data_IF_654620182303
#
_entry.id   IF_654620182303
#
_cell.length_a   1.000
_cell.length_b   1.000
_cell.length_c   1.000
_cell.angle_alpha   90.00
_cell.angle_beta   90.00
_cell.angle_gamma   90.00
#
_symmetry.space_group_name_H-M   'P 1'
#
loop_
_entity.id
_entity.type
_entity.pdbx_description
1 polymer ?
#
# COMPACT_ATOMS: atom_id res chain seq x y z
N UNK A 1 -0.30 -55.16 -5.35
CA UNK A 1 0.65 -55.12 -6.26
C UNK A 1 0.70 -53.76 -7.18
N UNK A 2 1.68 -52.73 -7.35
CA UNK A 2 1.55 -51.91 -8.74
C UNK A 2 2.12 -50.44 -7.99
N UNK A 3 3.48 -50.66 -7.98
CA UNK A 3 4.32 -49.55 -7.97
C UNK A 3 4.46 -47.94 -8.94
N UNK A 4 3.90 -47.62 -8.33
CA UNK A 4 3.79 -45.31 -9.18
C UNK A 4 4.87 -44.92 -8.28
N UNK A 5 5.89 -44.55 -9.22
CA UNK A 5 7.39 -43.73 -9.09
C UNK A 5 6.35 -42.25 -8.71
N UNK A 6 7.29 -41.61 -8.24
CA UNK A 6 6.85 -39.83 -7.43
C UNK A 6 7.63 -39.27 -8.61
N UNK A 7 6.80 -38.54 -9.78
CA UNK A 7 7.29 -37.74 -10.42
C UNK A 7 7.90 -36.18 -9.59
N UNK A 8 9.60 -36.66 -10.21
CA UNK A 8 10.01 -35.16 -9.58
C UNK A 8 9.86 -33.98 -10.49
N UNK A 9 9.36 -33.10 -10.51
CA UNK A 9 8.98 -32.16 -10.93
C UNK A 9 10.24 -30.98 -10.83
N UNK A 10 11.33 -30.72 -11.63
CA UNK A 10 12.28 -29.65 -11.56
C UNK A 10 11.59 -28.63 -11.91
N UNK A 11 11.44 -27.43 -11.03
CA UNK A 11 11.07 -26.13 -11.85
C UNK A 11 11.46 -25.49 -12.23
N UNK A 12 11.44 -25.43 -13.71
CA UNK A 12 12.33 -24.77 -14.94
C UNK A 12 12.24 -23.57 -14.81
N UNK A 13 12.92 -22.48 -14.24
CA UNK A 13 12.65 -21.23 -14.30
C UNK A 13 13.64 -21.36 -15.94
N UNK A 14 12.72 -20.20 -16.63
CA UNK A 14 12.80 -19.37 -17.76
C UNK A 14 13.97 -18.41 -17.63
N UNK A 15 15.06 -18.58 -18.70
CA UNK A 15 15.81 -17.10 -18.98
C UNK A 15 15.17 -16.18 -19.34
N UNK A 16 14.92 -15.22 -19.02
CA UNK A 16 14.48 -13.71 -20.04
C UNK A 16 15.58 -13.68 -20.54
N UNK A 17 15.30 -13.92 -22.18
CA UNK A 17 16.07 -13.69 -23.49
C UNK A 17 16.56 -12.27 -23.54
N UNK A 18 18.33 -11.97 -23.11
CA UNK A 18 18.43 -10.86 -23.93
C UNK A 18 18.84 -10.97 -25.62
N UNK A 19 18.04 -9.95 -26.33
CA UNK A 19 18.41 -9.81 -27.58
C UNK A 19 17.85 -8.63 -28.24
N UNK A 20 18.95 -7.58 -28.62
CA UNK A 20 18.76 -6.60 -29.03
C UNK A 20 18.85 -6.81 -30.37
N UNK A 21 18.07 -6.81 -31.72
CA UNK A 21 17.97 -6.69 -32.83
C UNK A 21 17.90 -5.22 -33.25
N UNK A 22 18.61 -4.37 -34.17
CA UNK A 22 18.68 -3.17 -34.13
C UNK A 22 17.90 -3.17 -35.79
N UNK A 23 16.57 -3.32 -35.65
CA UNK A 23 15.94 -2.54 -36.69
C UNK A 23 15.10 -1.79 -36.82
N UNK A 24 15.98 -0.37 -37.88
CA UNK A 24 15.01 0.75 -38.11
C UNK A 24 14.00 0.60 -38.96
N UNK A 25 12.74 0.63 -38.31
CA UNK A 25 11.67 1.51 -38.79
C UNK A 25 10.95 2.70 -38.31
N UNK A 26 10.81 3.15 -38.68
CA UNK A 26 10.21 4.90 -38.57
C UNK A 26 8.49 4.30 -38.30
N UNK A 27 8.19 4.56 -37.06
CA UNK A 27 6.77 4.11 -36.55
C UNK A 27 7.03 5.70 -36.02
N UNK A 28 5.54 6.78 -36.56
CA UNK A 28 5.41 7.92 -35.91
C UNK A 28 5.44 7.60 -34.62
N UNK A 29 6.24 8.73 -33.88
CA UNK A 29 6.35 8.96 -32.63
C UNK A 29 5.34 9.91 -32.45
N UNK A 30 3.84 9.33 -31.86
CA UNK A 30 3.15 9.98 -31.41
C UNK A 30 3.67 10.08 -29.88
N UNK A 31 4.40 11.60 -29.96
CA UNK A 31 5.06 11.88 -28.54
C UNK A 31 3.30 11.86 -27.80
N UNK A 32 3.24 11.13 -27.08
CA UNK A 32 2.09 11.72 -26.07
C UNK A 32 2.90 13.45 -25.71
N UNK A 33 2.19 14.87 -26.42
CA UNK A 33 1.94 15.85 -25.64
C UNK A 33 0.68 16.12 -24.48
N UNK A 34 0.62 15.19 -23.60
CA UNK A 34 -0.08 15.59 -22.27
C UNK A 34 0.59 16.80 -22.27
N UNK A 35 -0.11 18.18 -22.14
CA UNK A 35 -0.09 19.52 -22.16
C UNK A 35 0.82 19.47 -20.85
N UNK A 36 1.87 20.47 -20.82
CA UNK A 36 2.79 20.94 -19.87
C UNK A 36 2.06 21.81 -19.21
N UNK A 37 0.73 21.56 -18.39
CA UNK A 37 0.84 21.84 -17.32
C UNK A 37 0.59 21.18 -15.87
N UNK A 38 2.16 21.50 -15.72
CA UNK A 38 2.58 20.88 -14.34
C UNK A 38 1.47 22.00 -13.91
N UNK A 39 0.32 21.74 -13.24
CA UNK A 39 -0.07 22.47 -12.03
C UNK A 39 0.18 21.56 -10.41
N UNK A 40 1.52 22.23 -10.38
CA UNK A 40 1.95 22.55 -9.16
C UNK A 40 0.59 23.24 -8.54
N UNK A 41 -0.38 22.31 -7.28
CA UNK A 41 -1.53 22.90 -6.85
C UNK A 41 -0.42 23.13 -5.43
N UNK A 42 -0.35 24.66 -5.99
CA UNK A 42 0.29 25.71 -4.34
C UNK A 42 -0.72 25.05 -3.47
N UNK A 43 -0.20 24.50 -2.39
CA UNK A 43 -0.59 24.22 -1.12
C UNK A 43 -1.26 25.71 -0.98
N UNK A 44 -2.65 25.87 -0.54
CA UNK A 44 -4.08 26.50 -0.21
C UNK A 44 -4.42 26.46 1.14
N UNK A 45 -4.85 27.65 1.50
CA UNK A 45 -5.18 27.00 2.84
C UNK A 45 -6.48 26.65 3.05
N UNK A 46 -6.88 25.56 3.57
CA UNK A 46 -7.76 24.77 3.85
C UNK A 46 -8.50 25.03 4.78
N UNK A 47 -10.10 24.63 5.06
CA UNK A 47 -10.55 24.73 6.54
C UNK A 47 -12.00 23.97 6.24
N UNK A 48 -12.16 22.93 7.12
CA UNK A 48 -12.90 21.78 7.21
C UNK A 48 -14.10 22.52 8.34
N UNK A 49 -15.40 22.61 7.86
CA UNK A 49 -16.03 23.18 9.27
C UNK A 49 -17.24 22.29 9.22
N UNK A 50 -17.69 22.17 10.20
CA UNK A 50 -18.91 21.30 10.95
C UNK A 50 -18.94 19.87 10.97
N UNK A 51 -17.52 19.70 10.98
CA UNK A 51 -17.08 18.04 10.75
C UNK A 51 -17.24 17.41 11.90
N UNK A 52 -17.89 16.18 12.23
CA UNK A 52 -17.23 14.86 12.84
C UNK A 52 -15.86 14.88 12.89
N UNK A 53 -15.18 15.06 13.99
CA UNK A 53 -13.79 14.84 13.17
C UNK A 53 -13.05 13.72 14.76
N UNK A 54 -12.04 12.59 13.95
CA UNK A 54 -11.59 11.75 14.50
C UNK A 54 -9.94 11.71 14.12
N UNK A 55 -9.63 11.82 15.03
CA UNK A 55 -7.90 12.79 15.20
C UNK A 55 -6.74 11.64 15.33
N UNK A 56 -7.55 10.42 15.76
CA UNK A 56 -6.75 9.13 15.57
C UNK A 56 -5.62 9.29 17.00
N UNK A 57 -5.59 10.87 17.66
CA UNK A 57 -4.67 10.85 18.73
C UNK A 57 -4.97 10.70 20.22
N UNK A 58 -6.30 9.66 20.15
CA UNK A 58 -6.74 9.51 21.46
C UNK A 58 -5.37 7.85 21.99
N UNK A 59 -5.12 8.50 23.35
CA UNK A 59 -4.12 7.98 24.32
C UNK A 59 -5.62 6.83 25.41
N UNK A 60 -4.75 5.42 25.15
CA UNK A 60 -5.72 4.41 25.22
C UNK A 60 -6.88 3.62 23.92
N UNK A 61 -8.01 2.77 24.69
CA UNK A 61 -8.75 2.34 23.53
C UNK A 61 -9.90 2.86 23.52
N UNK A 62 -10.09 4.19 23.89
CA UNK A 62 -11.51 4.96 23.59
C UNK A 62 -11.07 6.14 22.02
N UNK A 63 -11.37 5.78 21.45
CA UNK A 63 -11.62 6.81 20.20
C UNK A 63 -12.62 7.89 20.58
N UNK A 64 -11.74 9.01 20.59
CA UNK A 64 -12.56 10.54 20.78
C UNK A 64 -12.69 10.77 19.75
N UNK A 65 -14.23 11.33 19.01
CA UNK A 65 -14.87 11.71 17.57
C UNK A 65 -15.32 13.16 18.87
N UNK A 66 -15.30 14.35 18.12
CA UNK A 66 -16.24 15.21 18.55
C UNK A 66 -16.81 16.68 17.19
N UNK A 67 -17.67 17.25 17.56
CA UNK A 67 -17.84 18.15 16.67
C UNK A 67 -17.08 19.14 16.14
N UNK A 68 -16.64 19.99 15.46
CA UNK A 68 -15.47 20.68 15.13
C UNK A 68 -14.93 21.42 13.76
N UNK A 69 -13.28 21.42 13.59
CA UNK A 69 -13.15 21.83 12.45
C UNK A 69 -11.55 21.93 12.57
N UNK A 70 -10.89 21.55 11.49
CA UNK A 70 -9.68 21.57 11.09
C UNK A 70 -9.45 22.36 9.78
N UNK A 71 -7.88 23.08 10.31
CA UNK A 71 -7.51 24.05 9.60
C UNK A 71 -6.14 23.89 8.94
N UNK A 72 -5.90 24.05 7.75
CA UNK A 72 -4.63 23.36 6.97
C UNK A 72 -4.13 24.58 6.62
N UNK A 73 -2.67 24.60 6.75
CA UNK A 73 -1.82 25.67 5.88
C UNK A 73 -0.79 25.41 5.06
N UNK A 74 -0.48 25.53 4.19
CA UNK A 74 0.43 24.88 3.32
C UNK A 74 0.19 23.41 3.43
N UNK A 75 1.19 22.56 3.58
CA UNK A 75 1.17 21.28 3.48
C UNK A 75 0.92 20.57 5.25
N UNK A 76 0.30 21.38 6.23
CA UNK A 76 0.62 20.94 7.78
C UNK A 76 -1.00 21.00 7.87
N UNK A 77 -1.55 20.41 9.25
CA UNK A 77 -2.55 20.99 9.71
C UNK A 77 -2.33 22.35 10.74
N UNK A 78 -2.96 23.11 10.71
CA UNK A 78 -2.74 24.33 11.63
C UNK A 78 -3.52 24.40 12.97
N UNK A 79 -4.39 23.65 13.15
CA UNK A 79 -5.23 23.57 13.65
C UNK A 79 -6.39 22.23 13.78
N UNK A 80 -6.87 21.82 15.13
CA UNK A 80 -7.78 20.72 15.19
C UNK A 80 -8.52 20.77 16.48
N UNK A 81 -9.72 21.69 16.05
CA UNK A 81 -10.64 22.10 17.46
C UNK A 81 -12.04 22.30 17.59
N UNK A 82 -12.52 22.04 18.81
CA UNK A 82 -14.09 21.71 18.79
C UNK A 82 -14.20 23.22 19.32
N UNK A 83 -13.55 23.89 19.55
CA UNK A 83 -13.57 25.78 19.72
C UNK A 83 -13.87 26.55 18.64
N UNK A 84 -14.77 27.02 18.88
CA UNK A 84 -15.14 28.17 17.37
C UNK A 84 -14.98 29.34 17.43
N UNK A 85 -13.63 29.29 18.21
CA UNK A 85 -12.29 30.65 18.41
C UNK A 85 -11.54 30.20 17.47
N UNK A 86 -10.81 29.19 17.67
CA UNK A 86 -9.94 28.46 17.12
C UNK A 86 -9.93 28.46 15.07
N UNK A 87 -11.42 28.58 14.98
CA UNK A 87 -11.88 28.30 13.73
C UNK A 87 -12.14 30.20 13.15
N UNK A 88 -12.68 30.48 13.76
CA UNK A 88 -12.85 32.12 13.62
C UNK A 88 -10.96 32.91 13.77
N UNK A 89 -10.17 32.73 14.64
CA UNK A 89 -8.78 32.95 14.35
C UNK A 89 -7.93 32.57 13.10
N UNK A 90 -8.12 31.16 12.64
CA UNK A 90 -7.63 30.91 11.44
C UNK A 90 -8.29 31.25 10.03
N UNK A 91 -9.48 31.65 10.21
CA UNK A 91 -10.14 32.47 9.43
C UNK A 91 -9.92 34.25 9.26
N UNK A 92 -9.45 34.38 10.22
CA UNK A 92 -9.07 35.74 9.94
C UNK A 92 -7.62 35.67 9.58
N UNK A 93 -6.74 34.88 9.96
CA UNK A 93 -5.49 34.57 9.61
C UNK A 93 -5.60 34.30 7.75
N UNK A 94 -6.10 33.49 7.70
CA UNK A 94 -6.31 33.00 5.79
C UNK A 94 -7.74 33.07 5.64
N UNK A 95 -8.15 34.54 4.98
CA UNK A 95 -9.03 34.95 4.49
C UNK A 95 -9.31 34.74 3.00
N UNK A 96 -8.32 33.86 2.25
CA UNK A 96 -7.99 33.25 1.10
C UNK A 96 -8.55 31.97 1.24
N UNK A 97 -8.79 30.92 2.68
CA UNK A 97 -8.73 29.63 2.71
C UNK A 97 -10.19 29.28 2.07
N UNK A 98 -10.13 27.77 1.44
CA UNK A 98 -10.80 27.52 0.60
C UNK A 98 -11.33 26.68 2.14
N UNK A 99 -13.31 27.10 2.32
CA UNK A 99 -14.06 26.57 2.76
C UNK A 99 -14.60 25.18 2.56
N UNK A 100 -14.81 24.34 2.93
CA UNK A 100 -15.37 22.94 3.13
C UNK A 100 -16.53 22.54 3.88
N UNK A 101 -17.61 22.52 3.98
CA UNK A 101 -18.80 22.34 4.68
C UNK A 101 -18.86 21.02 4.71
N UNK A 102 -18.52 20.35 5.79
CA UNK A 102 -18.51 18.85 6.15
C UNK A 102 -19.89 18.32 7.75
N UNK A 103 -20.63 19.32 7.65
CA UNK A 103 -22.39 18.54 7.81
C UNK A 103 -22.62 17.63 7.71
N UNK A 104 -23.02 16.64 8.55
CA UNK A 104 -23.15 14.87 8.33
C UNK A 104 -21.72 14.33 7.82
N UNK A 105 -20.72 14.50 7.98
CA UNK A 105 -19.49 14.13 7.36
C UNK A 105 -18.42 14.21 8.52
N UNK A 106 -17.69 12.97 8.41
CA UNK A 106 -16.56 12.82 9.46
C UNK A 106 -15.38 12.99 8.61
N UNK A 107 -14.30 13.93 9.16
CA UNK A 107 -12.70 13.98 9.21
C UNK A 107 -12.01 13.34 9.65
N UNK A 108 -11.19 12.44 8.75
CA UNK A 108 -10.16 11.77 9.72
C UNK A 108 -8.85 11.70 8.54
N UNK A 109 -7.76 11.12 9.38
CA UNK A 109 -6.37 11.03 8.48
C UNK A 109 -6.97 10.35 7.29
N UNK A 110 -5.67 10.12 6.17
CA UNK A 110 -5.92 9.49 5.53
C UNK A 110 -5.24 7.99 5.46
N UNK A 111 -5.92 7.07 5.11
CA UNK A 111 -5.48 5.79 5.07
C UNK A 111 -3.72 5.33 4.32
N UNK A 112 -3.60 4.36 5.23
CA UNK A 112 -2.03 4.01 4.75
C UNK A 112 -2.22 2.72 4.08
N UNK A 113 -1.89 2.08 2.99
CA UNK A 113 -1.38 0.75 2.27
C UNK A 113 -0.04 1.08 2.72
N UNK A 114 0.18 -0.34 3.06
CA UNK A 114 1.39 -0.74 3.58
C UNK A 114 2.39 -1.72 2.45
N UNK A 115 1.18 -2.68 2.12
CA UNK A 115 1.92 -3.86 1.09
C UNK A 115 0.73 -3.70 -0.18
N UNK A 116 1.08 -3.28 -0.89
CA UNK A 116 0.36 -3.48 -2.82
C UNK A 116 1.56 -3.84 -3.78
N UNK A 117 0.70 -4.18 -4.65
CA UNK A 117 1.15 -4.49 -6.24
C UNK A 117 0.32 -3.72 -7.19
N UNK A 118 0.41 -1.86 -6.96
CA UNK A 118 -0.39 -1.31 -7.70
C UNK A 118 -0.92 -1.33 -9.30
N UNK A 119 0.58 -1.59 -9.81
CA UNK A 119 0.55 -1.54 -11.48
C UNK A 119 -0.19 -3.21 -11.91
N UNK A 120 -0.33 -4.16 -10.80
CA UNK A 120 -1.27 -5.42 -11.29
C UNK A 120 -2.60 -5.33 -11.26
N UNK A 121 -2.94 -3.75 -11.16
CA UNK A 121 -4.43 -3.67 -11.67
C UNK A 121 -4.66 -3.78 -13.18
N UNK A 122 -3.55 -3.95 -14.26
CA UNK A 122 -3.88 -4.53 -15.62
C UNK A 122 -3.62 -5.64 -15.71
N UNK A 123 -3.56 -6.95 -14.27
CA UNK A 123 -4.02 -8.43 -14.37
C UNK A 123 -5.20 -8.73 -13.70
N UNK A 124 -5.99 -7.56 -12.98
CA UNK A 124 -7.14 -7.74 -11.94
C UNK A 124 -8.69 -8.52 -13.00
N UNK A 125 -8.51 -9.70 -12.18
CA UNK A 125 -9.79 -11.07 -12.71
C UNK A 125 -8.91 -11.49 -14.04
N UNK A 126 -7.94 -11.93 -13.93
CA UNK A 126 -7.46 -12.37 -15.46
C UNK A 126 -6.99 -13.36 -15.11
N UNK A 127 -7.11 -14.06 -13.44
CA UNK A 127 -6.92 -15.75 -13.26
C UNK A 127 -6.97 -15.88 -12.29
N UNK A 128 -8.00 -16.27 -11.83
CA UNK A 128 -8.89 -16.59 -10.19
C UNK A 128 -9.07 -18.00 -10.09
N UNK A 129 -9.29 -18.68 -8.85
CA UNK A 129 -9.11 -19.53 -8.01
C UNK A 129 -8.28 -20.49 -8.89
N UNK A 130 -7.14 -20.28 -8.72
CA UNK A 130 -5.88 -21.44 -9.38
C UNK A 130 -4.92 -21.36 -8.25
N UNK A 131 -4.61 -22.42 -7.48
CA UNK A 131 -3.07 -23.09 -6.56
C UNK A 131 -2.44 -21.75 -6.92
N UNK A 132 -1.75 -20.64 -6.01
CA UNK A 132 -0.32 -19.76 -6.20
C UNK A 132 0.42 -20.25 -7.21
N UNK A 133 1.21 -21.54 -6.71
CA UNK A 133 2.24 -22.20 -7.92
C UNK A 133 1.90 -21.94 -9.23
N UNK A 134 0.64 -22.73 -9.60
CA UNK A 134 0.13 -22.51 -11.08
C UNK A 134 -0.12 -21.77 -11.47
N UNK A 135 -0.45 -20.59 -10.52
CA UNK A 135 -1.27 -19.23 -10.61
C UNK A 135 -0.06 -18.08 -11.34
N UNK A 136 1.35 -18.47 -10.61
CA UNK A 136 2.53 -17.39 -10.51
C UNK A 136 2.88 -17.74 -12.28
N UNK A 137 3.11 -19.53 -12.21
CA UNK A 137 4.19 -19.91 -13.09
C UNK A 137 3.12 -19.76 -14.58
N UNK A 138 1.80 -19.74 -14.65
CA UNK A 138 0.90 -20.08 -15.84
C UNK A 138 0.36 -19.01 -16.53
N UNK A 139 0.02 -18.10 -15.58
CA UNK A 139 -0.69 -16.57 -15.90
C UNK A 139 0.13 -15.23 -15.84
N UNK A 140 0.50 -15.19 -14.25
CA UNK A 140 1.46 -13.81 -13.87
C UNK A 140 2.55 -13.95 -14.10
N UNK A 141 3.50 -14.38 -14.01
CA UNK A 141 4.52 -13.91 -14.81
C UNK A 141 4.71 -13.94 -16.28
N UNK A 142 4.07 -15.13 -17.36
CA UNK A 142 3.85 -14.78 -18.37
C UNK A 142 3.45 -13.63 -18.96
N UNK A 143 2.31 -13.33 -18.08
CA UNK A 143 1.83 -11.88 -18.36
C UNK A 143 2.59 -10.86 -18.32
N UNK A 144 3.92 -10.67 -17.40
CA UNK A 144 4.55 -9.82 -16.51
C UNK A 144 5.77 -9.65 -17.69
N UNK A 145 6.14 -11.19 -18.03
CA UNK A 145 7.14 -10.68 -19.02
C UNK A 145 7.00 -10.33 -20.72
N UNK A 146 5.22 -9.95 -20.67
CA UNK A 146 5.19 -9.35 -22.05
C UNK A 146 4.72 -7.74 -21.46
N UNK A 147 4.81 -7.35 -20.59
CA UNK A 147 4.56 -5.79 -19.86
C UNK A 147 5.81 -5.08 -20.32
N UNK A 148 5.67 -3.76 -20.85
CA UNK A 148 6.80 -3.17 -20.94
C UNK A 148 6.52 -1.97 -19.71
N UNK A 149 7.81 -1.32 -19.17
CA UNK A 149 7.42 -0.44 -18.08
C UNK A 149 6.22 0.82 -18.55
N UNK A 150 6.42 1.25 -19.81
CA UNK A 150 5.05 2.37 -19.61
C UNK A 150 3.69 1.67 -19.59
N UNK A 151 3.53 0.13 -19.58
CA UNK A 151 2.50 -0.84 -18.90
C UNK A 151 2.46 -0.57 -17.48
N UNK A 152 3.32 -0.61 -17.07
CA UNK A 152 3.47 -0.42 -15.38
C UNK A 152 3.21 0.66 -15.17
N UNK A 153 3.50 1.91 -15.77
CA UNK A 153 3.01 3.18 -15.35
C UNK A 153 1.77 3.43 -15.40
N UNK A 154 1.24 2.89 -16.55
CA UNK A 154 -0.07 2.89 -16.64
C UNK A 154 -1.36 1.90 -15.71
N UNK A 155 -0.70 1.21 -15.20
CA UNK A 155 -1.09 -0.12 -14.17
C UNK A 155 -1.39 0.87 -12.97
N UNK A 156 -0.04 1.14 -12.26
CA UNK A 156 0.18 2.20 -11.96
C UNK A 156 -0.46 3.68 -11.22
N UNK A 157 -0.48 4.18 -12.47
CA UNK A 157 -1.58 5.11 -12.38
C UNK A 157 -3.17 4.89 -12.23
N UNK A 158 -3.52 3.53 -12.79
CA UNK A 158 -4.91 3.20 -12.64
C UNK A 158 -5.38 2.51 -10.77
N UNK A 159 -4.08 1.75 -10.50
CA UNK A 159 -4.07 1.68 -8.89
C UNK A 159 -3.84 3.31 -8.22
N UNK A 160 -3.47 4.17 -8.09
CA UNK A 160 -3.33 5.44 -7.73
C UNK A 160 -4.64 5.89 -7.75
N UNK A 161 -5.42 5.25 -8.97
CA UNK A 161 -6.82 6.67 -9.05
C UNK A 161 -7.41 5.57 -8.24
N UNK A 162 -7.39 4.47 -7.55
CA UNK A 162 -8.87 3.67 -7.41
C UNK A 162 -8.15 3.77 -5.72
N UNK A 163 -7.20 3.93 -4.78
CA UNK A 163 -6.61 3.93 -3.71
C UNK A 163 -6.99 5.27 -3.35
N UNK A 164 -6.59 6.50 -4.85
CA UNK A 164 -6.99 8.02 -3.70
C UNK A 164 -9.04 7.82 -3.79
N UNK A 165 -9.85 7.40 -4.85
CA UNK A 165 -11.00 7.55 -4.70
C UNK A 165 -11.66 6.74 -3.36
N UNK A 166 -10.46 5.64 -2.68
CA UNK A 166 -10.66 4.83 -1.63
C UNK A 166 -9.74 5.33 -0.33
N UNK A 167 -9.56 6.19 -0.63
CA UNK A 167 -9.02 7.38 0.31
C UNK A 167 -7.76 7.03 1.46
N UNK A 168 -7.02 6.00 0.42
CA UNK A 168 -5.62 6.12 0.85
C UNK A 168 -5.12 6.95 0.41
N UNK A 169 -3.87 7.56 1.23
CA UNK A 169 -3.26 8.94 0.76
C UNK A 169 -1.72 8.48 0.54
N UNK A 170 -1.36 7.24 1.16
CA UNK A 170 -0.50 6.72 1.37
C UNK A 170 -0.19 5.33 0.97
N UNK A 171 0.78 4.50 0.18
CA UNK A 171 0.81 3.42 -0.23
C UNK A 171 2.45 3.03 0.03
N UNK A 172 2.64 1.61 0.17
CA UNK A 172 3.88 0.89 0.12
C UNK A 172 3.63 0.24 -1.07
N UNK A 173 4.50 0.30 -2.32
CA UNK A 173 4.71 -0.61 -3.40
C UNK A 173 5.65 -1.40 -3.04
N UNK A 174 5.46 -2.51 -3.95
CA UNK A 174 6.47 -3.46 -4.33
C UNK A 174 6.13 -3.84 -5.71
N UNK A 175 6.79 -3.49 -6.96
CA UNK A 175 6.99 -3.73 -7.98
C UNK A 175 8.33 -3.74 -9.31
N UNK A 176 8.02 -3.62 -10.67
CA UNK A 176 9.27 -3.42 -11.44
C UNK A 176 8.79 -2.34 -12.17
N UNK A 177 10.36 -1.97 -12.38
CA UNK A 177 9.86 -0.61 -12.80
C UNK A 177 10.09 0.62 -12.10
N UNK A 178 10.22 0.61 -10.77
CA UNK A 178 9.78 1.97 -9.87
C UNK A 178 10.51 3.05 -10.13
N UNK A 179 11.56 3.35 -10.49
CA UNK A 179 12.39 4.29 -11.37
C UNK A 179 11.51 5.04 -12.38
N UNK A 180 10.61 4.26 -12.99
CA UNK A 180 9.77 4.98 -14.21
C UNK A 180 8.28 5.56 -13.52
N UNK A 181 7.75 5.35 -12.02
CA UNK A 181 6.84 5.51 -11.42
C UNK A 181 6.79 6.51 -10.60
N UNK A 182 7.78 7.10 -10.46
CA UNK A 182 8.61 8.16 -9.75
C UNK A 182 7.74 9.42 -9.75
N UNK A 183 8.00 10.09 -11.47
CA UNK A 183 7.37 10.85 -12.15
C UNK A 183 5.72 11.03 -11.45
N UNK A 184 4.96 9.54 -11.99
CA UNK A 184 3.39 9.52 -12.08
C UNK A 184 3.05 9.65 -10.43
N UNK A 185 3.67 9.16 -9.66
CA UNK A 185 3.27 9.53 -8.20
C UNK A 185 3.15 10.87 -8.15
N UNK A 186 4.43 11.64 -7.76
CA UNK A 186 4.42 12.93 -7.91
C UNK A 186 3.41 13.47 -8.47
N UNK A 187 3.22 13.24 -9.94
CA UNK A 187 2.12 14.08 -10.44
C UNK A 187 1.21 13.76 -10.04
N UNK A 188 0.89 13.18 -9.79
CA UNK A 188 -0.81 12.32 -9.24
C UNK A 188 -0.99 13.05 -7.63
N UNK A 189 0.24 12.88 -6.96
CA UNK A 189 0.10 13.79 -5.99
C UNK A 189 -0.10 12.63 -4.23
N UNK A 190 0.32 11.46 -4.90
CA UNK A 190 -0.44 10.63 -3.76
C UNK A 190 0.93 10.33 -2.83
N UNK A 191 1.15 10.01 -1.87
CA UNK A 191 2.41 9.78 -0.53
C UNK A 191 2.79 8.14 -0.76
N UNK A 192 3.94 8.26 -1.44
CA UNK A 192 4.47 6.75 -1.87
C UNK A 192 5.74 6.32 -1.05
N UNK A 193 6.02 4.98 -1.07
CA UNK A 193 7.36 4.22 -0.72
C UNK A 193 7.15 2.72 -1.99
N UNK A 194 7.80 3.44 -2.55
CA UNK A 194 8.09 2.34 -4.10
C UNK A 194 9.39 1.36 -3.84
N UNK A 195 8.69 -0.03 -3.68
CA UNK A 195 10.10 -0.67 -3.57
C UNK A 195 9.81 -1.53 -4.78
N UNK A 196 11.41 -1.78 -5.00
CA UNK A 196 11.99 -1.89 -6.36
C UNK A 196 12.19 -3.81 -6.33
N UNK A 197 11.27 -4.66 -6.69
CA UNK A 197 11.01 -5.83 -6.98
C UNK A 197 12.51 -6.41 -7.58
N UNK A 198 12.88 -7.54 -7.19
CA UNK A 198 13.98 -8.64 -7.62
C UNK A 198 13.99 -9.96 -7.13
N UNK A 199 14.12 -10.61 -7.82
CA UNK A 199 14.55 -12.22 -8.16
C UNK A 199 15.99 -12.14 -8.13
N UNK A 200 16.67 -13.52 -7.89
CA UNK A 200 18.04 -14.05 -7.89
C UNK A 200 18.52 -13.64 -9.57
N UNK A 201 18.03 -13.92 -10.39
CA UNK A 201 17.53 -13.91 -11.95
C UNK A 201 17.69 -12.74 -12.54
N UNK A 202 17.57 -11.54 -11.60
CA UNK A 202 17.06 -9.73 -12.35
C UNK A 202 17.92 -9.18 -11.64
N UNK A 203 18.61 -9.22 -10.34
CA UNK A 203 19.44 -8.72 -9.56
C UNK A 203 20.29 -7.86 -9.92
N UNK A 204 20.78 -7.98 -11.09
CA UNK A 204 21.67 -7.50 -12.16
C UNK A 204 21.31 -5.95 -12.52
N UNK A 205 20.15 -6.01 -12.74
CA UNK A 205 19.16 -4.94 -13.45
C UNK A 205 18.51 -3.76 -12.66
N UNK A 206 18.13 -4.64 -11.24
CA UNK A 206 17.31 -3.99 -10.81
C UNK A 206 18.33 -3.25 -9.69
N UNK A 207 19.29 -3.83 -9.13
CA UNK A 207 20.11 -2.71 -8.56
C UNK A 207 20.42 -1.39 -8.88
N UNK A 208 20.96 -0.98 -10.10
CA UNK A 208 21.09 0.30 -10.88
C UNK A 208 19.75 0.86 -10.85
N UNK A 209 18.36 0.29 -10.83
CA UNK A 209 17.42 0.62 -10.93
C UNK A 209 17.29 1.55 -9.67
N UNK A 210 16.72 0.75 -8.67
CA UNK A 210 16.90 0.94 -7.32
C UNK A 210 18.01 2.49 -7.30
N UNK A 211 19.10 2.70 -7.51
CA UNK A 211 19.99 3.90 -7.55
C UNK A 211 19.38 4.93 -8.33
N UNK A 212 18.89 4.79 -9.28
CA UNK A 212 17.88 5.24 -10.23
C UNK A 212 16.75 6.30 -9.65
N UNK A 213 16.18 5.33 -8.92
CA UNK A 213 14.98 5.68 -8.43
C UNK A 213 15.46 6.40 -7.31
N UNK A 214 15.90 6.37 -6.38
CA UNK A 214 16.51 6.96 -4.92
C UNK A 214 17.06 8.19 -5.84
N UNK A 215 17.42 8.67 -6.85
CA UNK A 215 18.14 9.77 -7.68
C UNK A 215 16.98 10.94 -7.84
N UNK A 216 15.88 10.33 -8.88
CA UNK A 216 14.68 10.78 -9.00
C UNK A 216 13.86 11.28 -7.69
N UNK A 217 13.68 10.57 -6.26
CA UNK A 217 12.91 10.56 -5.52
C UNK A 217 13.65 12.21 -4.58
N UNK A 218 14.69 11.99 -4.80
CA UNK A 218 15.65 12.94 -4.09
C UNK A 218 14.71 14.22 -4.18
N UNK A 219 14.39 14.79 -2.83
CA UNK A 219 13.87 16.35 -2.96
C UNK A 219 12.26 16.08 -3.02
N UNK A 220 11.59 15.17 -3.19
CA UNK A 220 10.39 14.92 -3.28
C UNK A 220 9.76 14.00 -1.87
N UNK A 221 9.59 14.93 -0.93
CA UNK A 221 8.99 14.39 0.61
C UNK A 221 8.09 13.56 0.49
N UNK A 222 7.15 13.63 -0.76
CA UNK A 222 6.05 12.77 -0.89
C UNK A 222 6.48 11.08 -1.45
N UNK A 223 7.92 10.86 -1.60
CA UNK A 223 8.36 9.91 -2.41
C UNK A 223 9.28 9.34 -1.61
N UNK A 224 9.65 8.38 -1.23
CA UNK A 224 10.47 7.58 -0.57
C UNK A 224 10.78 6.19 -1.70
N UNK A 225 11.79 5.50 -1.26
CA UNK A 225 12.49 4.48 -2.32
C UNK A 225 12.93 3.37 -1.22
N UNK A 226 12.50 2.00 -1.76
CA UNK A 226 12.88 0.89 -0.98
C UNK A 226 13.51 -0.18 -1.69
N UNK A 227 14.49 -0.80 -0.84
CA UNK A 227 15.06 -2.51 -1.76
C UNK A 227 13.87 -3.40 -1.36
N UNK A 228 13.35 -4.17 -2.84
CA UNK A 228 12.36 -5.39 -2.77
C UNK A 228 12.63 -6.54 -2.81
N UNK A 229 13.39 -7.35 -2.31
CA UNK A 229 13.75 -8.75 -2.51
C UNK A 229 12.35 -9.32 -2.49
N UNK A 230 12.16 -10.29 -3.45
CA UNK A 230 10.44 -10.56 -3.50
C UNK A 230 10.11 -11.75 -2.09
N UNK A 231 11.25 -12.46 -1.70
CA UNK A 231 11.29 -13.73 -1.09
C UNK A 231 12.09 -14.56 -0.48
N UNK A 232 12.28 -15.02 0.75
CA UNK A 232 14.06 -15.44 1.28
C UNK A 232 13.86 -17.09 0.22
N UNK A 233 12.82 -17.59 -0.15
CA UNK A 233 12.66 -18.66 -1.15
C UNK A 233 13.10 -18.49 -2.88
N UNK A 234 13.02 -16.96 -3.17
CA UNK A 234 13.23 -16.68 -4.37
C UNK A 234 14.64 -15.58 -4.67
N UNK A 235 15.15 -15.44 -3.45
CA UNK A 235 16.33 -14.84 -3.85
C UNK A 235 17.66 -15.09 -2.56
N UNK A 236 18.76 -15.52 -2.90
CA UNK A 236 19.64 -16.42 -2.12
C UNK A 236 20.49 -15.23 -1.20
N UNK A 237 21.11 -16.19 -0.01
CA UNK A 237 21.19 -15.50 1.20
C UNK A 237 22.60 -14.07 0.97
N UNK A 238 23.22 -14.41 -0.28
CA UNK A 238 24.18 -13.38 -1.00
C UNK A 238 23.69 -12.23 -1.38
N UNK A 239 22.29 -12.53 -2.59
CA UNK A 239 21.53 -11.32 -2.92
C UNK A 239 21.03 -10.63 -2.19
N UNK A 240 20.42 -11.33 -0.99
CA UNK A 240 19.36 -10.03 0.11
C UNK A 240 20.49 -10.05 1.51
N UNK A 241 21.84 -10.06 1.34
CA UNK A 241 23.05 -9.10 2.08
C UNK A 241 22.73 -8.14 0.92
N UNK A 242 23.54 -8.52 -0.40
CA UNK A 242 23.51 -7.14 -1.34
C UNK A 242 22.61 -5.65 -1.42
N UNK A 243 21.41 -6.48 -1.35
CA UNK A 243 20.24 -5.73 -1.12
C UNK A 243 20.31 -5.08 0.33
N UNK A 244 20.13 -5.44 1.09
CA UNK A 244 20.62 -4.87 2.17
C UNK A 244 22.15 -3.81 2.17
N UNK A 245 23.01 -4.47 2.24
CA UNK A 245 23.92 -3.71 1.75
C UNK A 245 24.15 -2.19 0.86
N UNK A 246 22.75 -2.28 0.14
CA UNK A 246 22.23 -1.21 -1.30
C UNK A 246 21.75 -0.39 -0.20
N UNK A 247 20.26 -0.93 0.67
CA UNK A 247 19.60 -0.13 1.17
C UNK A 247 20.28 0.56 2.44
N UNK A 248 21.10 0.16 3.37
CA UNK A 248 21.90 0.77 4.48
C UNK A 248 22.89 1.84 3.74
N UNK A 249 23.00 1.56 2.49
CA UNK A 249 24.14 2.40 2.16
C UNK A 249 23.75 3.46 1.65
N UNK A 250 22.22 3.91 1.52
CA UNK A 250 21.61 4.71 0.74
C UNK A 250 20.34 5.07 1.84
N UNK A 251 20.18 4.63 2.60
CA UNK A 251 19.76 4.90 4.19
C UNK A 251 17.79 4.66 3.43
N UNK A 252 17.74 3.39 2.30
CA UNK A 252 16.55 2.88 2.06
C UNK A 252 16.22 2.43 3.12
N UNK A 253 14.50 1.53 2.99
CA UNK A 253 14.05 0.76 3.91
C UNK A 253 13.73 -0.71 2.90
N UNK A 254 13.57 -1.69 3.10
CA UNK A 254 13.21 -2.86 2.80
C UNK A 254 12.16 -3.28 2.88
N UNK A 255 11.82 -4.46 1.64
CA UNK A 255 10.67 -4.88 1.88
C UNK A 255 10.94 -6.39 1.58
N UNK A 256 9.40 -7.27 1.84
CA UNK A 256 9.83 -8.56 1.25
C UNK A 256 8.48 -9.44 2.15
N UNK A 257 8.37 -10.60 1.30
CA UNK A 257 7.33 -11.40 1.56
C UNK A 257 8.03 -12.49 2.76
N UNK A 258 7.33 -12.69 3.49
CA UNK A 258 7.94 -13.62 4.68
C UNK A 258 6.98 -14.73 5.05
N UNK A 259 6.88 -15.54 4.84
CA UNK A 259 5.98 -16.72 5.59
C UNK A 259 4.73 -17.08 5.53
N UNK A 260 4.03 -16.62 3.96
CA UNK A 260 3.44 -16.44 3.48
C UNK A 260 2.27 -17.64 3.11
N UNK A 261 2.97 -18.58 2.47
CA UNK A 261 2.83 -20.03 2.50
C UNK A 261 3.41 -21.22 2.88
N UNK A 262 3.10 -22.14 3.49
CA UNK A 262 3.44 -23.42 3.70
C UNK A 262 4.30 -24.21 2.83
N UNK A 263 4.46 -23.62 1.22
CA UNK A 263 5.33 -24.19 0.46
C UNK A 263 6.69 -23.88 0.68
N UNK A 264 6.34 -21.67 0.78
CA UNK A 264 7.85 -21.03 1.24
C UNK A 264 8.07 -21.66 2.44
N UNK A 265 7.51 -21.81 3.62
CA UNK A 265 8.09 -22.86 4.69
C UNK A 265 9.07 -23.47 4.56
N UNK A 266 8.40 -24.81 4.14
CA UNK A 266 9.03 -25.86 3.63
C UNK A 266 10.08 -25.92 2.70
N UNK A 267 10.18 -25.19 1.63
CA UNK A 267 11.24 -25.09 0.72
C UNK A 267 12.64 -24.04 1.49
N UNK A 268 12.47 -22.89 2.30
CA UNK A 268 13.02 -22.34 2.98
C UNK A 268 13.78 -23.16 4.29
N UNK A 269 12.88 -24.08 4.84
CA UNK A 269 13.72 -24.96 5.87
C UNK A 269 14.20 -26.31 5.23
N UNK A 270 13.80 -26.67 3.88
CA UNK A 270 14.77 -27.91 3.13
C UNK A 270 15.74 -26.97 2.80
N UNK A 271 16.00 -25.83 2.16
CA UNK A 271 17.50 -25.09 1.95
C UNK A 271 18.56 -24.46 3.07
N UNK A 272 18.32 -23.85 3.73
CA UNK A 272 18.45 -23.30 4.76
C UNK A 272 18.58 -23.78 6.42
N UNK A 273 17.75 -24.88 6.64
CA UNK A 273 17.68 -25.11 7.90
C UNK A 273 16.65 -24.94 8.81
N UNK A 274 16.05 -23.40 8.78
CA UNK A 274 15.71 -22.40 9.73
C UNK A 274 14.35 -22.21 8.81
N UNK A 275 12.91 -21.77 9.57
CA UNK A 275 11.97 -20.64 9.08
C UNK A 275 12.50 -19.41 8.59
N UNK A 276 11.39 -19.12 7.55
CA UNK A 276 11.65 -17.59 6.51
C UNK A 276 12.29 -16.53 7.89
N UNK A 277 11.27 -15.85 9.10
CA UNK A 277 11.99 -15.28 9.61
C UNK A 277 13.26 -15.29 10.39
N UNK A 278 13.20 -16.84 11.12
CA UNK A 278 14.47 -16.88 11.68
C UNK A 278 15.84 -17.31 10.59
N UNK A 279 15.33 -17.75 9.32
CA UNK A 279 16.52 -17.44 8.56
C UNK A 279 16.82 -15.99 7.99
N UNK A 280 15.65 -15.25 8.05
CA UNK A 280 16.03 -13.79 7.65
C UNK A 280 16.65 -13.07 8.98
N UNK A 281 16.24 -13.01 9.89
CA UNK A 281 17.14 -12.51 11.30
C UNK A 281 18.54 -13.34 11.30
N UNK A 282 19.19 -14.46 11.17
CA UNK A 282 20.10 -15.26 11.11
C UNK A 282 21.19 -14.28 9.90
N UNK A 283 20.77 -13.83 8.74
CA UNK A 283 21.06 -12.86 7.78
C UNK A 283 21.47 -11.24 8.46
N UNK A 284 20.82 -11.19 9.70
CA UNK A 284 20.73 -9.54 10.11
C UNK A 284 19.94 -8.49 9.22
N UNK A 285 18.77 -9.49 8.45
CA UNK A 285 18.09 -8.59 7.18
C UNK A 285 17.28 -7.28 7.81
N UNK A 286 16.52 -8.11 9.11
CA UNK A 286 15.43 -7.92 9.74
C UNK A 286 15.61 -6.68 10.58
N UNK A 287 14.99 -5.44 10.45
CA UNK A 287 15.29 -4.30 11.76
C UNK A 287 14.11 -3.11 11.65
N UNK A 288 13.88 -2.14 11.94
CA UNK A 288 12.90 -1.24 12.09
C UNK A 288 12.49 -0.60 10.58
N UNK A 289 13.75 -0.62 9.45
CA UNK A 289 13.08 -0.37 8.20
C UNK A 289 12.40 -1.39 7.27
N UNK A 290 12.63 -2.01 8.19
CA UNK A 290 11.98 -3.77 7.07
C UNK A 290 10.21 -3.84 7.14
N UNK A 291 9.89 -3.84 6.02
CA UNK A 291 8.08 -4.27 5.94
C UNK A 291 8.02 -5.53 5.36
N UNK A 292 7.55 -6.26 6.37
CA UNK A 292 7.30 -7.65 5.83
C UNK A 292 5.98 -8.46 5.80
N UNK A 293 5.93 -8.58 4.69
CA UNK A 293 4.31 -8.78 4.09
C UNK A 293 3.62 -10.03 4.20
N UNK A 294 2.61 -10.45 4.97
CA UNK A 294 1.87 -11.48 5.26
C UNK A 294 2.00 -11.88 6.37
N UNK A 295 3.61 -13.11 6.62
CA UNK A 295 3.72 -13.15 8.09
C UNK A 295 2.73 -14.57 8.57
N UNK A 296 2.01 -15.10 7.96
CA UNK A 296 1.04 -16.30 7.66
C UNK A 296 1.11 -17.15 8.80
N UNK A 297 2.41 -17.83 8.47
CA UNK A 297 3.34 -18.71 9.45
C UNK A 297 3.85 -18.56 10.45
N UNK A 298 3.73 -18.11 11.02
CA UNK A 298 5.22 -17.51 12.21
C UNK A 298 4.33 -18.32 13.54
N UNK A 299 5.19 -18.80 14.37
CA UNK A 299 5.19 -19.13 15.96
C UNK A 299 5.53 -17.79 16.80
N UNK A 300 5.69 -18.25 18.21
CA UNK A 300 5.50 -17.13 19.33
C UNK A 300 7.04 -16.35 18.80
N UNK A 301 7.96 -16.99 19.16
CA UNK A 301 9.72 -17.04 18.80
C UNK A 301 9.57 -16.27 17.53
N UNK A 302 9.31 -16.52 16.82
CA UNK A 302 9.07 -15.40 15.30
C UNK A 302 8.52 -14.17 15.37
N UNK A 303 7.22 -14.33 16.32
CA UNK A 303 6.56 -12.74 16.55
C UNK A 303 7.32 -11.96 17.50
N UNK A 304 8.10 -13.02 18.16
CA UNK A 304 9.10 -12.09 19.63
C UNK A 304 10.10 -11.72 19.11
N UNK A 305 10.81 -12.36 17.61
CA UNK A 305 11.89 -11.58 16.66
C UNK A 305 11.43 -10.78 16.08
N UNK A 306 10.24 -10.61 15.29
CA UNK A 306 9.65 -9.33 14.66
C UNK A 306 9.07 -8.24 15.28
N UNK A 307 8.91 -8.08 16.38
CA UNK A 307 8.97 -7.42 17.50
C UNK A 307 10.03 -6.57 17.72
N UNK A 308 11.53 -7.24 18.27
CA UNK A 308 12.06 -6.86 18.89
C UNK A 308 13.52 -6.24 18.05
N UNK A 309 12.90 -6.58 16.50
CA UNK A 309 13.52 -6.15 15.27
C UNK A 309 12.81 -4.48 15.04
N UNK A 310 11.62 -4.38 15.76
CA UNK A 310 10.94 -3.31 15.17
C UNK A 310 10.22 -3.62 13.91
N UNK A 311 10.33 -4.90 12.68
CA UNK A 311 9.44 -5.41 11.65
C UNK A 311 8.30 -4.57 11.77
N UNK A 312 7.83 -3.97 10.84
CA UNK A 312 6.07 -3.60 10.69
C UNK A 312 5.98 -5.22 9.67
N UNK A 313 5.11 -5.72 10.60
CA UNK A 313 4.27 -6.76 9.64
C UNK A 313 2.73 -5.96 8.64
N UNK A 314 3.21 -6.13 7.44
CA UNK A 314 1.65 -5.88 6.88
C UNK A 314 0.81 -7.05 6.49
N UNK A 315 -0.24 -7.35 7.35
CA UNK A 315 -1.49 -7.80 6.97
C UNK A 315 -1.81 -7.76 5.76
N UNK A 316 -2.60 -8.94 4.95
CA UNK A 316 -2.91 -9.01 3.72
C UNK A 316 -4.23 -9.67 4.02
N UNK A 317 -5.52 -9.08 4.60
CA UNK A 317 -6.64 -10.75 4.90
C UNK A 317 -6.71 -10.89 3.90
N UNK A 318 -7.81 -10.62 2.62
CA UNK A 318 -8.11 -10.72 1.50
C UNK A 318 -7.40 -11.38 0.71
N UNK A 319 -6.03 -10.92 0.41
CA UNK A 319 -4.89 -11.87 -0.41
C UNK A 319 -4.86 -12.98 0.15
N UNK A 320 -4.32 -13.44 1.48
CA UNK A 320 -4.70 -14.45 2.12
C UNK A 320 -5.89 -15.61 2.02
N UNK A 321 -6.95 -14.68 2.66
CA UNK A 321 -8.11 -16.17 2.04
C UNK A 321 -8.40 -16.66 0.37
N UNK A 322 -8.14 -15.25 -0.13
CA UNK A 322 -8.35 -15.81 -1.19
C UNK A 322 -7.15 -17.14 -2.35
N UNK A 323 -6.10 -16.97 -1.79
CA UNK A 323 -5.32 -17.83 -2.18
C UNK A 323 -5.02 -18.90 -1.66
N UNK A 324 -5.58 -18.99 -0.34
CA UNK A 324 -5.64 -19.99 0.76
C UNK A 324 -4.29 -20.13 1.61
N UNK A 325 -3.84 -18.79 2.12
CA UNK A 325 -2.07 -19.00 2.33
C UNK A 325 -2.59 -19.38 4.05
N UNK A 326 -3.79 -18.44 4.44
CA UNK A 326 -4.04 -19.48 5.30
C UNK A 326 -4.41 -18.09 6.07
N UNK A 327 -4.40 -17.89 7.84
CA UNK A 327 -4.80 -16.60 9.04
C UNK A 327 -3.79 -16.22 9.67
N UNK A 328 -3.19 -15.30 9.33
CA UNK A 328 -1.98 -14.39 9.93
C UNK A 328 -2.42 -14.50 11.72
N UNK A 329 -1.89 -14.55 12.89
CA UNK A 329 -2.01 -14.36 13.99
C UNK A 329 -2.22 -13.10 14.31
N UNK A 330 -2.99 -12.02 14.06
CA UNK A 330 -2.79 -10.31 14.13
C UNK A 330 -2.90 -10.45 15.50
N UNK A 331 -3.65 -10.78 16.03
CA UNK A 331 -4.28 -10.28 17.60
C UNK A 331 -3.14 -10.92 18.42
N UNK A 332 -2.44 -11.97 18.34
CA UNK A 332 -1.22 -12.74 19.19
C UNK A 332 -0.26 -11.81 18.85
N UNK A 333 0.16 -11.02 17.52
CA UNK A 333 1.03 -10.10 17.09
C UNK A 333 1.29 -8.82 17.83
N UNK A 334 0.12 -8.01 17.95
CA UNK A 334 -0.53 -7.03 18.96
C UNK A 334 0.12 -7.40 20.10
N UNK A 335 -0.85 -8.46 20.62
CA UNK A 335 -0.33 -8.84 21.78
C UNK A 335 1.05 -8.89 22.33
N UNK A 336 1.97 -9.52 21.79
CA UNK A 336 2.72 -9.52 22.02
C UNK A 336 3.97 -8.62 21.37
N UNK A 337 3.93 -7.29 20.97
CA UNK A 337 4.05 -6.23 20.79
C UNK A 337 5.08 -5.55 19.45
N UNK A 338 4.51 -6.33 18.52
CA UNK A 338 4.62 -6.32 17.36
C UNK A 338 3.73 -5.69 16.24
N UNK A 339 4.65 -4.96 15.58
CA UNK A 339 3.87 -3.30 14.89
C UNK A 339 3.58 -4.01 13.63
N UNK A 340 1.69 -4.42 13.84
CA UNK A 340 0.77 -4.85 12.36
C UNK A 340 0.68 -3.74 12.09
N UNK A 341 0.17 -3.58 10.77
CA UNK A 341 -0.36 -3.09 9.66
C UNK A 341 -1.29 -3.74 8.63
N UNK A 342 -2.00 -2.92 8.14
CA UNK A 342 -3.40 -3.85 7.24
C UNK A 342 -3.20 -3.56 5.97
N UNK A 343 -3.18 -4.19 4.40
CA UNK A 343 -2.71 -3.64 3.18
C UNK A 343 -3.57 -4.58 2.41
N UNK A 344 -3.85 -4.22 0.46
CA UNK A 344 -4.64 -4.84 0.18
C UNK A 344 -3.87 -5.85 -0.67
N UNK A 345 -2.29 -6.09 -0.74
CA UNK A 345 -1.74 -6.81 -1.73
C UNK A 345 -2.15 -6.55 -3.13
N UNK A 346 -1.87 -7.25 -4.30
CA UNK A 346 -1.68 -7.11 -5.33
C UNK A 346 -3.29 -7.14 -5.72
N UNK A 347 -3.79 -6.45 -6.97
CA UNK A 347 -5.30 -6.31 -7.61
C UNK A 347 -5.59 -8.14 -8.43
N UNK A 348 -4.74 -8.55 -8.69
CA UNK A 348 -4.50 -10.28 -8.92
C UNK A 348 -4.83 -11.08 -7.73
N UNK A 349 -4.44 -10.91 -6.86
CA UNK A 349 -4.46 -11.59 -5.95
C UNK A 349 -5.75 -11.34 -4.59
N UNK A 350 -5.75 -10.17 -4.69
CA UNK A 350 -7.06 -9.56 -3.99
C UNK A 350 -8.46 -9.35 -4.95
N UNK A 351 -8.41 -8.20 -5.71
CA UNK A 351 -9.06 -7.82 -7.06
C UNK A 351 -9.47 -6.50 -6.82
N UNK A 352 -9.38 -5.80 -5.37
CA UNK A 352 -9.11 -4.38 -5.42
C UNK A 352 -8.06 -3.95 -4.45
N UNK A 353 -8.13 -2.39 -4.57
CA UNK A 353 -7.40 -1.82 -3.70
C UNK A 353 -8.55 -1.34 -2.36
N UNK A 354 -9.33 -1.66 -1.76
CA UNK A 354 -9.94 -1.00 -1.06
C UNK A 354 -9.99 -1.45 0.43
N UNK A 355 -9.03 -0.68 1.22
CA UNK A 355 -8.49 -0.71 2.53
C UNK A 355 -9.51 -0.69 3.22
N UNK A 356 -11.25 -0.49 2.98
CA UNK A 356 -12.22 -0.75 4.34
C UNK A 356 -12.50 -2.08 4.61
N UNK A 357 -12.52 -2.32 3.12
CA UNK A 357 -12.82 -3.78 3.20
C UNK A 357 -11.81 -4.56 4.11
N UNK A 358 -10.59 -4.50 3.60
CA UNK A 358 -9.16 -4.85 4.39
C UNK A 358 -9.67 -5.01 5.97
N UNK A 359 -9.61 -3.75 6.53
CA UNK A 359 -9.90 -3.44 7.97
C UNK A 359 -11.08 -4.38 8.17
N UNK A 360 -11.95 -4.57 7.72
CA UNK A 360 -13.51 -5.60 8.02
C UNK A 360 -12.91 -6.96 7.87
N UNK A 361 -12.19 -6.92 6.75
CA UNK A 361 -11.74 -8.46 6.81
C UNK A 361 -10.69 -8.71 7.93
N UNK A 362 -9.92 -7.77 8.09
CA UNK A 362 -8.72 -8.25 9.04
C UNK A 362 -9.72 -8.08 10.72
N UNK A 363 -10.65 -7.48 11.06
CA UNK A 363 -11.30 -7.47 12.20
C UNK A 363 -11.80 -9.00 12.08
N UNK A 364 -13.00 -9.18 11.26
CA UNK A 364 -13.69 -10.66 11.49
C UNK A 364 -13.38 -11.62 11.37
N UNK A 365 -12.17 -11.49 10.73
CA UNK A 365 -11.60 -12.59 10.86
C UNK A 365 -10.58 -13.68 11.97
N UNK A 366 -10.06 -12.42 12.33
CA UNK A 366 -8.93 -12.26 14.37
C UNK A 366 -10.19 -13.12 14.93
N UNK A 367 -11.38 -12.46 15.32
CA UNK A 367 -13.15 -12.76 15.48
C UNK A 367 -13.51 -14.23 15.50
N UNK A 368 -13.26 -14.80 14.31
CA UNK A 368 -14.00 -15.61 13.64
C UNK A 368 -12.47 -17.13 14.03
N UNK A 369 -11.44 -16.76 14.09
CA UNK A 369 -10.18 -17.57 13.70
C UNK A 369 -10.12 -18.26 15.47
N UNK A 370 -10.14 -17.06 16.42
CA UNK A 370 -10.04 -17.12 18.12
C UNK A 370 -11.53 -17.65 18.83
N UNK A 371 -12.27 -17.68 17.67
CA UNK A 371 -14.19 -17.26 18.50
C UNK A 371 -14.53 -16.39 19.69
N UNK A 372 -13.47 -15.37 19.64
CA UNK A 372 -13.46 -13.81 20.37
C UNK A 372 -13.77 -12.64 19.92
N UNK A 373 -15.38 -12.33 20.29
CA UNK A 373 -15.50 -11.17 19.57
C UNK A 373 -14.67 -10.00 20.08
N UNK A 374 -14.08 -10.12 21.17
CA UNK A 374 -13.13 -9.38 21.57
C UNK A 374 -11.91 -8.98 20.80
N UNK A 375 -11.78 -10.01 19.97
CA UNK A 375 -10.10 -9.80 19.06
C UNK A 375 -10.07 -9.06 18.01
N UNK A 376 -8.78 -8.25 18.14
CA UNK A 376 -8.94 -6.98 17.02
C UNK A 376 -10.01 -5.96 16.94
N UNK A 377 -10.42 -5.12 17.89
CA UNK A 377 -11.51 -4.25 17.84
C UNK A 377 -11.36 -3.27 17.01
N UNK A 378 -12.78 -2.60 16.69
CA UNK A 378 -12.69 -1.89 15.43
C UNK A 378 -11.82 -0.59 15.75
N UNK A 379 -11.63 0.04 16.41
CA UNK A 379 -10.23 1.02 16.70
C UNK A 379 -9.01 0.60 16.95
N UNK A 380 -8.90 -0.57 17.41
CA UNK A 380 -7.17 -0.96 17.01
C UNK A 380 -7.27 -1.77 15.25
N UNK A 381 -8.60 -2.18 14.58
CA UNK A 381 -8.34 -2.60 13.21
C UNK A 381 -8.51 -1.04 12.39
N UNK A 382 -8.53 0.06 12.98
CA UNK A 382 -8.58 1.39 12.73
C UNK A 382 -6.94 2.11 11.97
N UNK A 383 -5.87 1.70 13.80
CA UNK A 383 -5.22 1.71 14.24
C UNK A 383 -4.14 1.42 12.89
N UNK A 384 -4.48 0.03 12.52
CA UNK A 384 -3.96 -0.81 11.67
C UNK A 384 -3.41 0.18 10.28
N UNK A 385 -4.40 0.69 9.25
CA UNK A 385 -4.61 0.97 8.57
C UNK A 385 -4.11 3.00 8.62
N UNK A 386 -3.95 3.69 9.54
CA UNK A 386 -3.51 5.29 9.97
C UNK A 386 -2.18 4.94 10.65
N UNK A 387 -2.23 5.50 12.42
CA UNK A 387 -1.43 5.39 13.09
C UNK A 387 0.35 4.57 12.90
N UNK A 388 -0.37 3.33 12.82
CA UNK A 388 0.59 1.83 12.69
C UNK A 388 0.79 2.00 11.00
N UNK A 389 0.39 2.53 10.17
CA UNK A 389 1.01 2.84 8.51
C UNK A 389 1.24 3.73 9.04
N UNK A 390 1.49 4.66 9.26
CA UNK A 390 2.43 5.97 9.13
C UNK A 390 3.71 5.91 10.20
N UNK A 391 3.77 4.66 10.77
CA UNK A 391 4.92 4.31 11.23
C UNK A 391 5.86 3.19 10.33
N UNK A 392 5.21 2.41 9.35
CA UNK A 392 5.76 1.85 8.62
C UNK A 392 6.19 2.40 6.98
N UNK A 393 5.63 4.29 7.37
CA UNK A 393 6.41 4.66 6.23
C UNK A 393 7.43 5.64 7.10
N UNK A 394 7.48 5.02 8.25
CA UNK A 394 8.68 6.54 8.53
C UNK A 394 8.46 7.77 9.17
N UNK A 395 6.94 7.82 9.15
CA UNK A 395 6.40 9.10 9.24
C UNK A 395 5.33 9.12 10.48
N UNK A 396 6.06 8.62 11.43
CA UNK A 396 5.38 8.47 13.17
C UNK A 396 5.31 9.73 13.56
N UNK A 397 3.54 10.13 14.21
CA UNK A 397 3.66 11.64 14.72
C UNK A 397 2.37 12.63 13.42
N UNK A 398 3.45 12.48 12.32
CA UNK A 398 3.38 13.09 10.75
C UNK A 398 2.07 12.82 10.07
N UNK A 399 2.20 11.18 10.11
CA UNK A 399 0.98 10.53 9.24
C UNK A 399 -0.17 10.19 10.15
N UNK A 400 -1.06 9.15 9.55
CA UNK A 400 -2.12 9.03 10.48
C UNK A 400 -3.14 9.15 11.56
N UNK A 401 -2.22 10.59 11.71
CA UNK A 401 -3.49 11.46 13.24
C UNK A 401 -3.48 12.74 12.25
N UNK A 402 -4.73 13.81 12.80
CA UNK A 402 -5.29 14.50 13.01
C UNK A 402 -4.71 15.88 14.26
N UNK A 403 -3.25 16.02 14.10
CA UNK A 403 -2.81 17.25 15.05
C UNK A 403 -2.28 18.32 14.48
N UNK A 404 -2.12 19.31 15.18
CA UNK A 404 -1.49 20.71 14.48
C UNK A 404 -0.06 20.18 14.53
N UNK A 405 0.85 20.54 13.51
CA UNK A 405 2.02 20.42 12.83
C UNK A 405 2.17 18.97 12.04
N UNK A 406 1.19 18.07 12.12
CA UNK A 406 1.32 16.97 11.24
C UNK A 406 1.06 17.61 9.54
N UNK A 407 1.60 16.41 8.74
CA UNK A 407 1.09 16.69 7.61
C UNK A 407 -0.22 16.46 7.31
N UNK A 408 -0.69 17.42 6.51
CA UNK A 408 -2.28 17.72 5.87
C UNK A 408 -2.75 16.25 4.87
N UNK A 409 -2.65 15.25 5.31
CA UNK A 409 -2.85 13.95 4.47
C UNK A 409 -4.52 13.72 5.66
N UNK A 410 -5.67 13.65 4.96
CA UNK A 410 -6.68 13.70 5.18
C UNK A 410 -7.68 12.95 4.23
N UNK A 411 -9.08 12.81 4.95
CA UNK A 411 -10.15 12.09 4.29
C UNK A 411 -11.35 13.02 4.71
N UNK A 412 -12.07 13.05 3.87
CA UNK A 412 -13.77 13.37 4.50
C UNK A 412 -14.42 12.28 3.55
N UNK A 413 -15.18 11.46 5.09
CA UNK A 413 -15.83 10.27 4.41
C UNK A 413 -17.66 11.06 4.12
N UNK A 414 -18.47 10.56 3.76
CA UNK A 414 -19.86 11.17 3.31
C UNK A 414 -20.75 10.36 4.22
N UNK A 415 -21.55 10.21 5.91
CA UNK A 415 -21.90 9.74 6.58
C UNK A 415 -23.09 9.24 6.66
N UNK A 416 -23.99 10.08 5.40
CA UNK A 416 -24.98 10.61 5.34
C UNK A 416 -25.48 9.35 3.75
N UNK A 417 -25.35 8.09 4.47
CA UNK A 417 -25.49 6.95 3.22
C UNK A 417 -26.39 6.02 4.20
N UNK A 418 -27.26 5.24 3.76
CA UNK A 418 -28.31 4.30 4.56
C UNK A 418 -27.46 3.31 5.19
N UNK A 419 -26.37 2.85 4.45
CA UNK A 419 -25.62 1.84 5.21
C UNK A 419 -24.27 2.02 6.64
N UNK A 420 -24.58 3.66 6.91
CA UNK A 420 -24.17 4.23 8.26
C UNK A 420 -25.08 4.48 9.00
N UNK A 421 -26.29 4.36 8.42
CA UNK A 421 -26.92 4.92 9.59
C UNK A 421 -27.66 3.74 10.53
N UNK A 422 -28.18 4.57 11.92
CA UNK A 422 -27.97 5.55 12.08
C UNK A 422 -26.44 5.28 12.78
N UNK A 423 -26.13 6.42 13.18
CA UNK A 423 -24.58 6.81 13.68
C UNK A 423 -24.33 6.56 15.68
N UNK A 424 -24.48 5.38 16.08
CA UNK A 424 -23.96 5.25 17.41
C UNK A 424 -23.00 5.35 18.06
N UNK A 425 -21.81 4.85 16.98
CA UNK A 425 -20.25 4.81 16.97
C UNK A 425 -19.92 4.93 15.92
N UNK A 426 -19.03 5.87 15.52
CA UNK A 426 -18.89 6.27 14.30
C UNK A 426 -17.62 5.41 13.52
N UNK A 427 -16.57 5.12 14.67
CA UNK A 427 -15.51 3.83 14.42
C UNK A 427 -15.96 2.51 13.89
N UNK A 428 -17.35 2.04 14.89
CA UNK A 428 -17.49 0.69 14.19
C UNK A 428 -17.95 0.39 12.96
N UNK A 429 -18.71 2.05 12.89
CA UNK A 429 -19.51 1.94 11.29
C UNK A 429 -18.74 2.01 10.33
N UNK A 430 -17.31 2.82 10.45
CA UNK A 430 -16.40 2.68 9.72
C UNK A 430 -15.49 1.72 9.09
N UNK A 431 -15.48 0.96 10.55
CA UNK A 431 -14.79 -0.54 9.85
C UNK A 431 -15.76 -1.71 9.58
N UNK A 432 -16.90 -1.64 10.35
CA UNK A 432 -17.75 -2.56 9.72
C UNK A 432 -19.01 -2.44 8.77
N UNK A 433 -18.67 -1.12 7.93
CA UNK A 433 -20.04 -0.62 7.62
C UNK A 433 -19.36 0.12 6.19
N UNK A 434 -18.29 1.08 6.37
CA UNK A 434 -17.48 1.76 5.71
C UNK A 434 -17.66 0.82 4.28
N UNK A 435 -16.94 2.03 3.11
CA UNK A 435 -16.87 1.44 1.75
C UNK A 435 -15.86 2.52 1.74
N UNK A 436 -14.90 2.13 0.27
CA UNK A 436 -14.55 3.11 -0.44
C UNK A 436 -15.29 4.04 -0.90
N UNK A 437 -16.19 3.68 -1.19
CA UNK A 437 -17.90 4.99 -1.93
C UNK A 437 -17.96 5.66 -1.09
N UNK A 438 -17.91 5.53 -0.28
CA UNK A 438 -18.53 7.09 0.94
C UNK A 438 -17.60 7.81 0.97
N UNK A 439 -16.09 7.78 0.61
CA UNK A 439 -15.08 9.04 0.69
C UNK A 439 -15.20 9.61 -0.78
N UNK A 440 -15.47 11.35 0.30
CA UNK A 440 -16.05 11.84 -0.66
C UNK A 440 -14.78 13.19 -1.05
N UNK A 441 -13.80 13.47 -0.61
CA UNK A 441 -12.54 14.23 -0.38
C UNK A 441 -11.41 13.78 -0.18
N UNK A 442 -10.22 13.96 -0.59
CA UNK A 442 -9.44 13.22 -0.45
C UNK A 442 -7.87 14.56 -0.26
N UNK A 443 -7.09 14.61 0.67
CA UNK A 443 -6.10 16.10 0.57
C UNK A 443 -4.88 14.98 1.27
N UNK A 444 -3.86 15.18 0.42
CA UNK A 444 -2.64 14.81 0.20
C UNK A 444 -1.69 15.48 0.37
N UNK A 445 -0.84 15.91 1.57
CA UNK A 445 0.07 17.23 1.69
C UNK A 445 -0.02 18.38 1.23
N UNK A 446 -1.33 19.09 1.40
CA UNK A 446 -2.29 20.32 1.94
C UNK A 446 -2.70 20.31 0.44
N UNK A 447 -2.73 19.70 -0.38
CA UNK A 447 -3.88 19.50 -1.62
C UNK A 447 -5.15 18.85 -1.94
N UNK A 448 -5.48 19.40 -2.37
CA UNK A 448 -6.95 18.31 -2.49
C UNK A 448 -6.75 17.36 -3.96
N UNK A 449 -6.76 16.06 -3.91
CA UNK A 449 -6.62 15.43 -4.59
C UNK A 449 -7.81 14.95 -5.26
N UNK A 450 -8.69 14.77 -4.71
CA UNK A 450 -10.08 14.13 -4.92
C UNK A 450 -10.96 15.09 -4.08
N UNK A 451 -12.32 15.40 -5.40
CA UNK A 451 -12.94 16.31 -4.68
C UNK A 451 -14.47 15.93 -4.98
N UNK A 452 -15.34 15.69 -4.29
CA UNK A 452 -16.90 15.03 -4.98
C UNK A 452 -16.59 14.02 -5.86
N UNK A 453 -15.46 12.91 -5.29
CA UNK A 453 -15.49 11.51 -5.86
C UNK A 453 -14.90 11.74 -7.57
N UNK A 454 -14.66 12.84 -7.72
CA UNK A 454 -13.81 13.48 -8.83
C UNK A 454 -11.93 13.72 -8.54
N UNK A 455 -11.17 12.54 -9.32
CA UNK A 455 -9.89 13.03 -9.39
C UNK A 455 -9.43 14.42 -10.04
N UNK A 456 -8.53 15.41 -9.30
CA UNK A 456 -8.10 16.59 -9.78
C UNK A 456 -6.78 16.37 -10.56
N UNK A 457 -7.14 16.28 -12.35
CA UNK A 457 -6.52 16.51 -13.27
C UNK A 457 -6.22 14.74 -13.90
N UNK A 458 -7.29 14.14 -13.46
CA UNK A 458 -6.86 12.92 -13.78
C UNK A 458 -8.40 12.59 -14.80
N UNK A 459 -8.53 12.23 -16.46
CA UNK A 459 -9.29 12.19 -16.96
C UNK A 459 -9.65 10.11 -17.06
N UNK A 460 -10.05 10.06 -16.31
CA UNK A 460 -10.57 8.52 -15.76
C UNK A 460 -11.38 7.66 -17.30
N UNK A 461 -12.26 8.12 -17.63
CA UNK A 461 -12.47 7.50 -19.33
C UNK A 461 -11.47 7.41 -20.19
N UNK A 462 -10.58 8.34 -20.40
CA UNK A 462 -9.28 8.19 -21.42
C UNK A 462 -8.41 7.16 -20.78
N UNK A 463 -7.88 7.19 -18.76
CA UNK A 463 -7.47 6.30 -18.87
C UNK A 463 -7.80 4.30 -18.82
N UNK A 464 -8.82 4.39 -18.80
CA UNK A 464 -9.99 3.18 -18.68
C UNK A 464 -9.49 3.20 -20.33
N UNK A 465 -10.04 3.82 -21.60
CA UNK A 465 -9.28 3.49 -22.81
C UNK A 465 -8.38 3.02 -22.90
N UNK A 466 -7.08 3.75 -22.89
CA UNK A 466 -5.59 3.04 -22.45
C UNK A 466 -5.17 2.08 -22.16
N UNK A 467 -5.64 1.40 -20.67
CA UNK A 467 -5.86 0.56 -19.70
C UNK A 467 -6.09 -0.55 -20.85
N UNK A 468 -7.21 -0.34 -21.27
CA UNK A 468 -8.02 -1.53 -22.06
C UNK A 468 -7.24 -2.03 -23.55
N UNK A 469 -6.76 -0.76 -24.20
CA UNK A 469 -5.90 -1.61 -24.70
C UNK A 469 -4.36 -1.91 -24.83
N UNK A 470 -3.88 -1.34 -23.95
CA UNK A 470 -2.81 -2.29 -23.23
C UNK A 470 -2.64 -3.63 -22.83
N UNK A 471 -3.68 -4.18 -22.00
CA UNK A 471 -4.10 -5.23 -21.88
C UNK A 471 -4.30 -6.19 -23.09
N UNK A 472 -5.04 -5.86 -24.23
CA UNK A 472 -5.51 -6.31 -25.72
C UNK A 472 -3.95 -6.69 -25.84
N UNK A 473 -3.35 -5.42 -26.37
CA UNK A 473 -2.04 -5.57 -26.64
C UNK A 473 -1.02 -6.23 -25.97
N UNK A 474 -0.75 -6.77 -24.23
CA UNK A 474 0.07 -7.76 -23.63
C UNK A 474 -0.25 -9.28 -24.04
N UNK A 475 -1.89 -9.64 -24.10
CA UNK A 475 -2.28 -10.82 -23.89
C UNK A 475 -2.44 -11.53 -25.59
N UNK A 476 -2.20 -10.18 -26.46
CA UNK A 476 -1.70 -11.26 -28.16
C UNK A 476 -0.42 -10.81 -28.20
N UNK A 477 0.51 -10.47 -27.40
CA UNK A 477 1.56 -10.28 -27.79
C UNK A 477 2.04 -12.03 -27.43
N UNK A 478 3.00 -12.61 -28.65
CA UNK A 478 3.07 -14.46 -29.02
C UNK A 478 4.97 -13.99 -28.16
#
# INVERSE_FOLDING_TARGET
MTTGRPAGGKAQFYPLLSGVGLGRRRTAKRTFYLSLFTFHLIPMSLLFTNATVLPMTAVGDQPRTFQGAVGIADNRIAFVSADPAAEADFRAAHPEARIFDCRGKLVMPGLVDTHCHAAMTLQRSYADDIPLMAWLNDYIWPFEARQTADDVVLGMTLGIAEMLLGGVTSFVDMYYHENRCVETVDRLGIRAMLGCNYFDTNIEEVLPEIGEAARLAAGRDRIRIAVAPHSPYTVSPANLRRGRELADRLGLHRMIHIAETQDEMRIVRERYGASPVRHLDALGFLDERTVGAHCVWVDDEEIDILAQRGVTVSHNPQSNMKIASGVAPVARMIERGALVTVATDGPCSNNDLDMFEELRTAAFLQKSALADPLALPAYEALKLATVNGARAMGREGELGVLREGALADLIVVDLQKPHLQPLHDVVSNLVYCGKAADVETVVVDGCVRVENRHIVGLDLPELYRDVAAAVERIKNKK
#
